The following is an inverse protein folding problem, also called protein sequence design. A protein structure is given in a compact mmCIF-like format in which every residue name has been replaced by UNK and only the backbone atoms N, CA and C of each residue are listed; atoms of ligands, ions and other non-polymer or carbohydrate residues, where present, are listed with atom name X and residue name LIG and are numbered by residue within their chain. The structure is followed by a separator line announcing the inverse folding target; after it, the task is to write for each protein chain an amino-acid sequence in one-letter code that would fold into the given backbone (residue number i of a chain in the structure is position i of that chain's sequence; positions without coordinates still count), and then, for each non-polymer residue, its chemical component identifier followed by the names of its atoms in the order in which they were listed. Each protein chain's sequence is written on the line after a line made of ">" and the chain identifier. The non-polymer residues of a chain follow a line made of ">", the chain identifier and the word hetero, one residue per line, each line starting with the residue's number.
data_IF_918988877033
#
_entry.id   IF_918988877033
#
_cell.length_a   1.000
_cell.length_b   1.000
_cell.length_c   1.000
_cell.angle_alpha   90.00
_cell.angle_beta   90.00
_cell.angle_gamma   90.00
#
_symmetry.space_group_name_H-M   'P 1'
#
loop_
_entity.id
_entity.type
_entity.pdbx_description
1 polymer ?
#
# COMPACT_ATOMS: atom_id res chain seq x y z
N UNK A 1 42.51 -60.69 -17.89
CA UNK A 1 41.21 -59.42 -16.15
C UNK A 1 40.60 -58.97 -17.07
N UNK A 2 39.66 -59.38 -17.64
CA UNK A 2 38.16 -58.30 -17.97
C UNK A 2 37.65 -57.44 -16.30
N UNK A 3 37.95 -56.53 -16.14
CA UNK A 3 37.39 -56.23 -15.01
C UNK A 3 35.56 -55.87 -15.26
N UNK A 4 34.81 -56.51 -14.04
CA UNK A 4 33.27 -56.20 -14.14
C UNK A 4 32.93 -55.33 -14.59
N UNK A 5 31.84 -55.12 -16.00
CA UNK A 5 31.44 -53.54 -16.17
C UNK A 5 30.22 -53.55 -14.79
N UNK A 6 29.66 -54.57 -14.31
CA UNK A 6 28.93 -54.25 -12.96
C UNK A 6 29.66 -53.34 -12.00
N UNK A 7 30.19 -53.42 -11.66
CA UNK A 7 30.77 -52.09 -10.85
C UNK A 7 30.80 -50.68 -11.30
N UNK A 8 31.04 -50.10 -12.57
CA UNK A 8 31.08 -49.20 -12.87
C UNK A 8 29.27 -48.38 -12.91
N UNK A 9 28.13 -49.42 -13.61
CA UNK A 9 27.15 -49.06 -13.36
C UNK A 9 26.24 -48.81 -11.94
N UNK A 10 26.73 -48.99 -10.98
CA UNK A 10 26.68 -48.89 -9.33
C UNK A 10 27.02 -47.73 -8.94
N UNK A 11 28.70 -47.46 -9.07
CA UNK A 11 29.43 -46.33 -8.86
C UNK A 11 28.76 -44.88 -9.51
N UNK A 12 27.85 -45.02 -10.37
CA UNK A 12 27.83 -44.31 -11.12
C UNK A 12 25.37 -43.53 -11.07
N UNK A 13 25.52 -45.02 -11.42
CA UNK A 13 23.62 -45.15 -10.98
C UNK A 13 23.43 -44.59 -10.00
N UNK A 14 23.98 -45.51 -8.73
CA UNK A 14 23.03 -45.11 -7.92
C UNK A 14 23.54 -43.53 -7.33
N UNK A 15 24.49 -42.49 -7.58
CA UNK A 15 24.59 -41.06 -7.41
C UNK A 15 23.86 -40.34 -8.04
N UNK A 16 23.09 -40.66 -9.78
CA UNK A 16 22.65 -40.28 -10.27
C UNK A 16 20.73 -39.94 -10.10
N UNK A 17 20.51 -41.55 -9.39
CA UNK A 17 19.23 -42.01 -8.99
C UNK A 17 19.17 -40.73 -7.95
N UNK A 18 19.90 -40.82 -6.59
CA UNK A 18 19.58 -40.25 -5.47
C UNK A 18 19.92 -38.58 -6.21
N UNK A 19 20.39 -38.00 -7.01
CA UNK A 19 20.45 -36.70 -7.30
C UNK A 19 18.91 -36.79 -7.97
N UNK A 20 18.51 -37.15 -8.58
CA UNK A 20 16.86 -37.28 -9.48
C UNK A 20 16.12 -37.30 -8.21
N UNK A 21 16.28 -38.68 -6.95
CA UNK A 21 15.25 -38.50 -6.67
C UNK A 21 15.22 -36.88 -5.45
N UNK A 22 16.43 -36.95 -4.97
CA UNK A 22 16.40 -35.31 -4.14
C UNK A 22 16.53 -34.35 -4.82
N UNK A 23 16.32 -33.89 -6.39
CA UNK A 23 15.75 -33.24 -7.38
C UNK A 23 14.05 -33.41 -7.52
N UNK A 24 13.47 -34.33 -7.53
CA UNK A 24 12.28 -34.46 -7.40
C UNK A 24 11.50 -34.34 -6.09
N UNK A 25 12.38 -34.65 -5.40
CA UNK A 25 11.88 -34.43 -3.50
C UNK A 25 12.02 -32.77 -3.58
N UNK A 26 12.95 -32.39 -3.87
CA UNK A 26 13.01 -31.15 -3.39
C UNK A 26 11.73 -29.94 -4.44
N UNK A 27 11.54 -30.22 -5.90
CA UNK A 27 10.67 -29.78 -6.98
C UNK A 27 9.39 -30.14 -6.13
N UNK A 28 8.79 -31.09 -5.66
CA UNK A 28 7.73 -31.71 -4.91
C UNK A 28 7.54 -30.49 -3.60
N UNK A 29 8.59 -30.44 -2.84
CA UNK A 29 8.67 -29.64 -1.43
C UNK A 29 8.52 -28.08 -2.16
N UNK A 30 9.28 -27.30 -3.20
CA UNK A 30 9.09 -26.45 -3.58
C UNK A 30 7.48 -25.87 -3.96
N UNK A 31 6.85 -27.01 -4.87
CA UNK A 31 5.43 -26.65 -5.76
C UNK A 31 4.63 -26.69 -4.26
N UNK A 32 5.13 -27.56 -3.51
CA UNK A 32 3.75 -28.11 -2.59
C UNK A 32 3.61 -27.02 -1.12
N UNK A 33 4.69 -26.94 -0.83
CA UNK A 33 5.33 -26.24 0.73
C UNK A 33 5.91 -25.27 0.82
N UNK A 34 6.60 -24.68 -0.30
CA UNK A 34 7.38 -23.72 -0.14
C UNK A 34 6.61 -22.34 -0.30
N UNK A 35 5.36 -21.99 -0.41
CA UNK A 35 4.51 -20.79 -0.57
C UNK A 35 3.11 -21.21 0.61
N UNK A 36 3.39 -22.69 1.28
CA UNK A 36 1.93 -22.71 1.94
C UNK A 36 1.95 -22.43 3.53
N UNK A 37 1.42 -21.40 3.90
CA UNK A 37 1.71 -21.40 5.17
C UNK A 37 0.78 -21.90 6.54
N UNK A 38 0.12 -22.99 6.06
CA UNK A 38 -0.13 -23.92 6.86
C UNK A 38 -2.04 -24.52 6.83
N UNK A 39 -2.12 -24.11 5.34
CA UNK A 39 -3.60 -24.36 4.54
C UNK A 39 -3.55 -25.58 4.00
N UNK A 40 -4.87 -26.20 4.25
CA UNK A 40 -5.19 -27.65 3.48
C UNK A 40 -4.44 -27.45 2.19
N UNK A 41 -4.36 -28.31 1.62
CA UNK A 41 -3.46 -28.84 -0.14
C UNK A 41 -4.66 -28.75 -0.87
N UNK A 42 -5.81 -29.14 -0.46
CA UNK A 42 -7.10 -28.69 -1.26
C UNK A 42 -7.00 -27.16 -1.60
N UNK A 43 -7.34 -26.80 -0.57
CA UNK A 43 -7.25 -25.62 -0.22
C UNK A 43 -6.22 -24.13 -0.88
N UNK A 44 -5.14 -24.72 -1.01
CA UNK A 44 -3.86 -24.13 -1.97
C UNK A 44 -4.45 -23.92 -3.25
N UNK A 45 -4.40 -25.46 -3.66
CA UNK A 45 -4.99 -25.97 -4.98
C UNK A 45 -6.10 -24.98 -5.67
N UNK A 46 -7.46 -24.89 -4.95
CA UNK A 46 -8.07 -24.09 -5.45
C UNK A 46 -7.94 -22.86 -5.04
N UNK A 47 -7.49 -22.03 -4.60
CA UNK A 47 -6.89 -20.31 -4.23
C UNK A 47 -5.99 -20.35 -5.73
N UNK A 48 -4.68 -21.35 -6.07
CA UNK A 48 -4.21 -21.36 -7.45
C UNK A 48 -5.06 -21.55 -8.92
N UNK A 49 -5.85 -22.16 -8.79
CA UNK A 49 -6.96 -22.51 -9.89
C UNK A 49 -8.03 -20.90 -9.57
N UNK A 50 -7.78 -20.19 -9.05
CA UNK A 50 -8.71 -19.11 -9.30
C UNK A 50 -7.79 -17.97 -9.74
N UNK A 51 -6.54 -17.87 -9.19
CA UNK A 51 -5.79 -16.74 -9.56
C UNK A 51 -5.19 -17.23 -10.86
N UNK A 52 -5.35 -18.36 -11.47
CA UNK A 52 -5.10 -18.29 -13.00
C UNK A 52 -6.09 -17.62 -13.94
N UNK A 53 -7.01 -17.22 -13.24
CA UNK A 53 -8.32 -16.71 -14.20
C UNK A 53 -8.97 -15.66 -13.23
N UNK A 54 -8.72 -15.25 -12.28
CA UNK A 54 -9.30 -13.94 -11.27
C UNK A 54 -8.27 -12.90 -11.59
N UNK A 55 -8.61 -11.44 -11.53
CA UNK A 55 -7.98 -9.98 -11.76
C UNK A 55 -8.11 -10.38 -10.16
N UNK A 56 -6.42 -9.88 -9.63
CA UNK A 56 -5.98 -9.14 -8.84
C UNK A 56 -5.84 -8.04 -8.65
N UNK A 57 -5.84 -7.20 -7.97
CA UNK A 57 -5.28 -6.28 -7.86
C UNK A 57 -4.99 -5.28 -6.43
N UNK A 58 -4.07 -4.91 -5.79
CA UNK A 58 -3.16 -4.32 -4.98
C UNK A 58 -3.66 -2.65 -5.00
N UNK A 59 -4.40 -1.74 -3.92
CA UNK A 59 -4.67 -0.31 -4.32
C UNK A 59 -3.69 0.16 -3.61
N UNK A 60 -1.92 -0.33 -2.73
CA UNK A 60 -1.32 0.46 -2.24
C UNK A 60 0.12 -0.40 -2.85
N UNK A 61 1.22 -0.04 -3.65
CA UNK A 61 2.08 -0.67 -2.97
C UNK A 61 3.58 0.89 -3.69
N UNK A 62 4.64 0.81 -2.58
CA UNK A 62 5.39 2.20 -2.86
C UNK A 62 6.43 1.74 -3.36
N UNK A 63 6.89 2.69 -4.30
CA UNK A 63 7.99 2.43 -5.12
C UNK A 63 9.34 3.18 -4.17
N UNK A 64 10.09 2.29 -4.23
CA UNK A 64 12.00 2.44 -3.66
C UNK A 64 12.51 3.12 -4.98
N UNK A 65 13.08 4.49 -4.19
CA UNK A 65 13.51 5.31 -4.49
C UNK A 65 14.65 4.78 -5.54
N UNK A 66 15.39 3.75 -5.31
CA UNK A 66 16.38 2.53 -6.22
C UNK A 66 15.73 1.57 -6.97
N UNK A 67 14.91 1.70 -7.14
CA UNK A 67 13.93 0.88 -8.01
C UNK A 67 14.42 0.60 -9.08
N UNK A 68 14.58 -0.62 -10.15
CA UNK A 68 14.78 -0.52 -11.62
C UNK A 68 16.52 -0.21 -11.50
N UNK A 69 17.12 0.19 -10.81
CA UNK A 69 18.74 0.20 -10.48
C UNK A 69 19.50 -1.51 -9.87
N UNK A 70 20.82 -1.34 -10.15
CA UNK A 70 21.20 -2.55 -10.19
C UNK A 70 21.64 -3.06 -8.48
N UNK A 71 20.92 -4.27 -8.58
CA UNK A 71 20.78 -5.01 -6.78
C UNK A 71 18.82 -4.69 -6.87
N UNK A 72 18.08 -3.70 -7.15
CA UNK A 72 16.79 -3.66 -6.77
C UNK A 72 16.38 -3.69 -8.46
N UNK A 73 16.38 -4.83 -9.45
CA UNK A 73 16.00 -4.82 -10.53
C UNK A 73 14.50 -4.87 -10.69
N UNK A 74 13.68 -4.60 -11.39
CA UNK A 74 12.47 -4.92 -12.03
C UNK A 74 11.57 -6.23 -11.97
N UNK A 75 13.00 -6.76 -12.91
CA UNK A 75 12.53 -8.11 -13.61
C UNK A 75 13.13 -9.40 -12.76
N UNK A 76 14.05 -9.14 -11.66
CA UNK A 76 14.73 -10.26 -11.05
C UNK A 76 13.65 -10.46 -9.52
N UNK A 77 14.14 -11.49 -9.03
CA UNK A 77 13.54 -11.77 -7.58
C UNK A 77 14.18 -11.32 -6.80
N UNK A 78 14.10 -9.64 -6.33
CA UNK A 78 14.97 -9.30 -5.50
C UNK A 78 14.62 -9.20 -3.96
N UNK A 79 14.85 -8.44 -2.74
CA UNK A 79 15.17 -8.62 -2.23
C UNK A 79 13.31 -7.69 -1.42
N UNK A 80 13.03 -6.75 -2.24
CA UNK A 80 11.89 -6.12 -2.06
C UNK A 80 10.96 -6.91 -1.93
N UNK A 81 9.72 -6.44 -1.40
CA UNK A 81 7.98 -6.99 -1.51
C UNK A 81 7.54 -7.58 -2.79
N UNK A 82 7.62 -6.46 -4.01
CA UNK A 82 7.16 -5.94 -5.44
C UNK A 82 8.70 -6.23 -6.53
N UNK A 83 8.27 -7.15 -7.61
CA UNK A 83 9.15 -7.35 -8.65
C UNK A 83 8.23 -7.97 -9.43
N UNK A 84 8.54 -8.67 -11.27
CA UNK A 84 7.50 -8.71 -12.03
C UNK A 84 7.88 -10.40 -11.53
N UNK A 85 8.98 -10.83 -11.30
CA UNK A 85 8.98 -12.18 -11.05
C UNK A 85 8.06 -12.53 -9.91
N UNK A 86 7.84 -12.08 -8.77
CA UNK A 86 6.99 -12.15 -7.78
C UNK A 86 5.65 -11.75 -8.34
N UNK A 87 5.56 -10.75 -8.66
CA UNK A 87 4.03 -10.42 -9.24
C UNK A 87 3.64 -11.81 -10.23
N UNK A 88 4.10 -12.46 -11.25
CA UNK A 88 3.85 -13.25 -12.15
C UNK A 88 3.78 -14.29 -11.33
N UNK A 89 4.45 -14.82 -10.12
CA UNK A 89 4.95 -16.06 -9.71
C UNK A 89 3.60 -16.25 -8.53
N UNK A 90 3.21 -14.93 -8.30
CA UNK A 90 1.92 -14.50 -7.47
C UNK A 90 0.49 -14.56 -8.29
N UNK A 91 0.19 -14.27 -9.27
CA UNK A 91 -0.84 -14.10 -10.53
C UNK A 91 -1.23 -12.79 -10.21
N UNK A 92 0.03 -11.92 -9.87
CA UNK A 92 -0.72 -10.42 -9.62
C UNK A 92 -1.00 -9.75 -11.02
N UNK A 93 -2.11 -9.46 -11.17
CA UNK A 93 -2.75 -8.50 -12.46
C UNK A 93 -2.08 -6.95 -12.24
N UNK A 94 -2.42 -6.63 -11.31
CA UNK A 94 -1.99 -5.08 -11.35
C UNK A 94 -1.78 -4.50 -9.73
N UNK A 95 -1.06 -3.50 -9.81
CA UNK A 95 -1.36 -2.95 -8.21
C UNK A 95 -1.21 -0.92 -8.51
N UNK A 96 -1.69 -0.39 -7.72
CA UNK A 96 -1.53 0.91 -7.91
C UNK A 96 -0.09 0.81 -7.16
N UNK A 97 0.67 1.40 -8.17
CA UNK A 97 2.15 2.22 -8.34
C UNK A 97 2.40 3.73 -7.43
N UNK A 98 2.49 3.85 -6.20
CA UNK A 98 2.52 4.82 -5.49
C UNK A 98 3.47 6.18 -6.22
N UNK A 99 3.00 7.28 -7.02
CA UNK A 99 3.55 8.40 -6.91
C UNK A 99 3.65 9.01 -5.70
N UNK A 100 5.06 9.05 -4.80
CA UNK A 100 5.22 9.52 -3.58
C UNK A 100 6.06 10.36 -3.11
N UNK A 101 5.99 11.65 -2.18
CA UNK A 101 6.93 12.43 -1.45
C UNK A 101 6.49 12.85 -0.23
N UNK A 102 7.08 13.15 0.45
CA UNK A 102 7.40 13.60 1.64
C UNK A 102 8.37 14.76 2.19
N UNK A 103 8.21 15.45 3.61
CA UNK A 103 9.47 15.89 4.18
C UNK A 103 10.36 14.77 4.83
N UNK A 104 11.21 14.02 3.52
CA UNK A 104 11.87 12.88 4.18
C UNK A 104 13.23 13.03 5.01
N UNK A 105 13.10 12.54 6.37
CA UNK A 105 14.23 13.24 7.79
C UNK A 105 14.88 12.52 7.71
N UNK A 106 15.24 11.50 6.94
CA UNK A 106 16.22 10.10 7.71
C UNK A 106 17.79 10.02 6.48
N UNK A 107 17.19 11.35 5.40
CA UNK A 107 18.98 11.39 4.48
C UNK A 107 19.03 12.39 4.88
N UNK A 108 20.66 11.64 4.73
CA UNK A 108 21.81 13.10 4.78
C UNK A 108 22.80 12.74 6.27
N UNK A 109 23.77 13.19 6.10
CA UNK A 109 24.67 13.40 7.42
C UNK A 109 24.10 13.92 8.60
N UNK A 110 24.06 13.37 9.89
CA UNK A 110 23.40 13.62 11.05
C UNK A 110 21.68 13.76 10.70
N UNK A 111 21.44 13.29 10.33
CA UNK A 111 20.12 12.97 10.13
C UNK A 111 19.27 12.26 11.24
N UNK A 112 18.40 12.76 12.28
CA UNK A 112 17.42 13.22 11.37
C UNK A 112 17.10 14.78 10.95
N UNK A 113 16.76 15.54 10.36
CA UNK A 113 16.33 17.04 10.00
C UNK A 113 14.87 17.02 10.01
N UNK A 114 14.46 18.89 10.44
CA UNK A 114 13.52 18.98 10.66
C UNK A 114 13.27 19.73 9.13
N UNK A 115 12.13 20.02 8.81
CA UNK A 115 11.72 20.29 7.58
C UNK A 115 11.88 21.95 7.57
N UNK A 116 12.45 22.46 5.98
CA UNK A 116 12.65 23.61 6.04
C UNK A 116 11.70 23.60 4.29
N UNK A 117 11.78 25.10 3.80
CA UNK A 117 11.18 25.36 2.17
C UNK A 117 11.40 24.63 1.55
N UNK A 118 13.08 24.55 1.50
CA UNK A 118 13.56 23.69 0.33
C UNK A 118 13.06 22.15 0.27
N UNK A 119 12.50 21.61 1.14
CA UNK A 119 12.12 20.10 1.56
C UNK A 119 11.06 19.80 0.28
N UNK A 120 10.09 21.18 0.35
CA UNK A 120 9.00 20.79 -0.90
C UNK A 120 9.53 20.37 -2.08
N UNK A 121 10.72 21.12 -2.43
CA UNK A 121 11.44 20.64 -3.89
C UNK A 121 11.80 18.96 -3.88
N UNK A 122 12.50 18.79 -2.96
CA UNK A 122 12.94 17.36 -2.63
C UNK A 122 11.89 16.39 -2.31
N UNK A 123 10.77 16.86 -2.24
CA UNK A 123 9.48 15.88 -2.32
C UNK A 123 8.79 16.09 -3.20
N UNK A 124 9.10 16.91 -4.34
CA UNK A 124 8.42 16.59 -5.73
C UNK A 124 9.90 16.27 -6.15
N UNK A 125 11.06 15.65 -5.94
CA UNK A 125 11.95 15.60 -6.83
C UNK A 125 11.96 13.76 -6.50
N UNK A 126 11.48 13.31 -5.22
CA UNK A 126 11.06 11.97 -5.30
C UNK A 126 9.66 11.56 -5.93
N UNK A 127 8.51 12.49 -6.30
CA UNK A 127 7.19 12.13 -7.04
C UNK A 127 8.16 11.57 -8.44
N UNK A 128 9.00 12.73 -9.05
CA UNK A 128 9.67 12.42 -10.17
C UNK A 128 10.38 11.49 -10.56
N UNK A 129 10.81 11.21 -9.48
CA UNK A 129 11.91 9.86 -9.25
C UNK A 129 11.23 8.41 -9.86
N UNK A 130 9.91 8.83 -9.22
CA UNK A 130 8.73 7.28 -9.00
C UNK A 130 8.57 7.83 -10.31
N UNK A 131 7.89 8.64 -10.68
CA UNK A 131 7.20 8.51 -12.13
C UNK A 131 8.05 8.10 -12.88
N UNK A 132 9.14 8.36 -12.89
CA UNK A 132 10.76 8.11 -14.01
C UNK A 132 10.68 6.41 -13.93
N UNK A 133 10.40 5.65 -13.08
CA UNK A 133 10.46 4.26 -12.50
C UNK A 133 9.51 3.69 -13.04
N UNK A 134 8.17 3.94 -12.82
CA UNK A 134 7.08 3.89 -13.52
C UNK A 134 6.97 3.60 -14.83
N UNK A 135 7.48 4.23 -15.36
CA UNK A 135 7.43 4.98 -17.05
C UNK A 135 8.60 4.17 -17.68
N UNK A 136 9.75 3.98 -16.68
CA UNK A 136 10.87 3.49 -17.19
C UNK A 136 10.55 1.79 -17.42
N UNK A 137 9.75 1.33 -16.39
CA UNK A 137 9.13 -0.20 -16.37
C UNK A 137 8.63 -0.57 -17.86
N UNK A 138 7.31 0.39 -18.47
CA UNK A 138 6.92 0.19 -19.58
C UNK A 138 7.77 0.20 -20.60
N UNK A 139 8.93 1.04 -20.71
CA UNK A 139 9.40 1.37 -22.06
C UNK A 139 10.66 0.43 -21.82
N UNK A 140 11.01 -0.99 -20.77
CA UNK A 140 12.07 -1.60 -20.93
C UNK A 140 11.73 -3.23 -20.65
N UNK A 141 10.38 -3.27 -20.70
CA UNK A 141 9.73 -4.45 -20.42
C UNK A 141 8.44 -4.28 -21.22
N UNK A 142 8.12 -3.97 -21.97
CA UNK A 142 6.75 -3.73 -23.22
C UNK A 142 5.75 -4.57 -23.38
N UNK A 143 6.31 -5.85 -22.96
CA UNK A 143 5.74 -7.25 -23.12
C UNK A 143 4.90 -7.72 -22.05
N UNK A 144 5.56 -7.28 -20.66
CA UNK A 144 5.45 -7.62 -19.44
C UNK A 144 5.03 -6.47 -18.48
N UNK A 145 4.74 -5.24 -18.87
CA UNK A 145 4.10 -4.42 -18.16
C UNK A 145 3.54 -3.12 -18.98
N UNK A 146 2.56 -2.79 -18.41
CA UNK A 146 1.72 -1.34 -19.03
C UNK A 146 1.01 -1.12 -18.35
N UNK A 147 1.01 0.42 -18.52
CA UNK A 147 -0.45 1.17 -17.34
C UNK A 147 -1.20 1.36 -17.62
N UNK A 148 -2.49 1.18 -16.78
CA UNK A 148 -3.84 1.19 -17.19
C UNK A 148 -4.44 2.87 -17.17
N UNK A 149 -4.90 3.02 -17.79
CA UNK A 149 -5.76 4.30 -17.54
C UNK A 149 -7.17 4.37 -17.63
N UNK A 150 -7.48 3.27 -17.78
CA UNK A 150 -9.31 2.82 -17.42
C UNK A 150 -9.15 2.02 -16.91
N UNK A 151 -10.36 1.37 -16.45
CA UNK A 151 -10.54 -0.17 -16.10
C UNK A 151 -10.67 -0.70 -17.16
N UNK A 152 -10.61 -0.30 -18.18
CA UNK A 152 -10.90 -1.60 -19.54
C UNK A 152 -9.60 -1.86 -20.08
N UNK A 153 -8.49 -1.10 -20.06
CA UNK A 153 -6.84 -1.33 -19.82
C UNK A 153 -6.60 -2.64 -19.03
N UNK A 154 -7.30 -2.00 -18.07
CA UNK A 154 -6.88 -3.21 -16.93
C UNK A 154 -6.87 -4.03 -17.48
N UNK A 155 -8.25 -4.62 -17.37
CA UNK A 155 -8.75 -5.98 -17.66
C UNK A 155 -8.35 -5.87 -19.12
N UNK A 156 -8.23 -5.44 -20.43
CA UNK A 156 -7.20 -5.65 -21.45
C UNK A 156 -5.59 -6.67 -20.93
N UNK A 157 -4.85 -5.56 -20.22
CA UNK A 157 -3.55 -6.27 -19.76
C UNK A 157 -3.53 -7.00 -18.85
N UNK A 158 -4.93 -7.45 -18.13
CA UNK A 158 -4.54 -8.84 -17.51
C UNK A 158 -5.22 -9.84 -18.71
N UNK A 159 -6.02 -9.87 -19.88
CA UNK A 159 -5.89 -10.57 -20.61
C UNK A 159 -4.86 -10.68 -21.66
N UNK A 160 -3.76 -9.95 -21.71
CA UNK A 160 -2.91 -9.81 -22.41
C UNK A 160 -1.42 -10.43 -21.59
N UNK A 161 -1.63 -10.73 -20.47
CA UNK A 161 -0.79 -11.36 -19.42
C UNK A 161 0.45 -10.46 -18.94
N UNK A 162 -0.05 -8.96 -19.07
CA UNK A 162 0.81 -8.12 -18.50
C UNK A 162 0.62 -7.80 -17.51
N UNK A 163 1.27 -7.08 -16.55
CA UNK A 163 1.27 -6.37 -15.48
C UNK A 163 0.19 -4.87 -15.65
N UNK A 164 -0.55 -4.63 -15.08
CA UNK A 164 -1.26 -3.62 -14.97
C UNK A 164 -0.59 -2.82 -13.94
N UNK A 165 -0.19 -1.70 -14.13
CA UNK A 165 0.40 -0.41 -13.20
C UNK A 165 -0.98 0.33 -13.62
N UNK A 166 -1.26 0.81 -12.21
CA UNK A 166 -2.44 1.93 -11.82
C UNK A 166 -1.20 3.05 -11.42
N UNK A 167 -1.54 4.27 -11.84
CA UNK A 167 -0.83 5.06 -11.36
C UNK A 167 -1.73 5.94 -9.85
N UNK A 168 -1.31 5.80 -9.08
CA UNK A 168 -1.77 6.60 -7.64
C UNK A 168 -0.78 7.66 -7.57
N UNK A 169 -1.32 8.78 -6.55
CA UNK A 169 -0.54 9.98 -6.02
C UNK A 169 -1.20 10.02 -4.54
N UNK A 170 0.15 9.87 -3.40
CA UNK A 170 -0.39 9.78 -2.17
C UNK A 170 0.23 11.04 -1.40
N UNK A 171 -0.17 12.09 -1.24
CA UNK A 171 0.35 13.10 -0.56
C UNK A 171 0.33 14.40 -1.09
N UNK A 172 -0.30 15.71 -0.66
CA UNK A 172 -0.49 17.00 -1.05
C UNK A 172 0.78 17.82 -0.92
N UNK A 173 1.63 17.23 0.19
CA UNK A 173 2.75 18.25 0.45
C UNK A 173 3.42 18.88 -0.58
N UNK A 174 3.93 17.86 -1.78
CA UNK A 174 5.23 18.25 -2.77
C UNK A 174 3.90 18.86 -3.89
N UNK A 175 2.89 19.32 -3.89
CA UNK A 175 2.09 20.45 -4.69
C UNK A 175 2.13 22.14 -4.14
N UNK A 176 2.48 22.14 -3.06
CA UNK A 176 2.47 23.60 -2.15
C UNK A 176 1.17 23.95 -2.27
N UNK A 177 0.85 24.91 -2.71
CA UNK A 177 -0.28 25.92 -2.98
C UNK A 177 -0.71 26.01 -4.73
N UNK A 178 -0.07 25.32 -5.48
CA UNK A 178 -0.54 25.36 -6.97
C UNK A 178 -1.84 23.58 -7.27
N UNK A 179 -2.65 24.33 -7.28
CA UNK A 179 -3.59 23.59 -7.67
C UNK A 179 -3.73 22.87 -8.92
N UNK A 180 -3.14 23.42 -10.20
CA UNK A 180 -3.12 23.13 -11.58
C UNK A 180 -1.87 21.57 -11.54
N UNK A 181 -1.50 21.43 -10.61
CA UNK A 181 -0.16 20.35 -10.44
C UNK A 181 -1.51 18.98 -10.17
N UNK A 182 -2.33 18.95 -10.14
CA UNK A 182 -3.28 17.98 -10.15
C UNK A 182 -3.77 17.27 -11.68
N UNK A 183 -3.82 18.43 -12.76
CA UNK A 183 -3.86 18.55 -14.07
C UNK A 183 -2.89 17.94 -14.29
N UNK A 184 -1.87 18.52 -14.05
CA UNK A 184 -0.80 18.13 -14.70
C UNK A 184 -0.34 16.21 -14.60
N UNK A 185 -0.71 15.83 -13.59
CA UNK A 185 -0.45 14.44 -12.75
C UNK A 185 -1.50 13.94 -13.39
N UNK A 186 -2.69 14.11 -13.63
CA UNK A 186 -3.50 13.59 -14.57
C UNK A 186 -3.31 13.33 -15.77
N UNK A 187 -2.65 14.10 -16.55
CA UNK A 187 -2.49 14.22 -17.81
C UNK A 187 -1.39 13.28 -18.05
N UNK A 188 -0.68 13.11 -17.24
CA UNK A 188 0.81 11.51 -17.10
C UNK A 188 0.19 10.61 -16.17
N UNK A 189 -1.05 10.30 -16.30
CA UNK A 189 -1.33 8.94 -15.72
C UNK A 189 -2.44 9.03 -14.38
N UNK A 190 -2.24 9.52 -13.70
CA UNK A 190 -2.17 9.63 -12.32
C UNK A 190 -4.30 9.68 -12.49
N UNK A 191 -4.70 8.38 -11.80
CA UNK A 191 -5.94 8.17 -11.49
C UNK A 191 -6.60 7.78 -9.97
N UNK A 192 -5.87 8.26 -9.30
CA UNK A 192 -6.35 8.20 -7.80
C UNK A 192 -5.12 8.81 -6.99
N UNK A 193 -5.82 10.26 -5.93
CA UNK A 193 -5.40 10.93 -5.27
C UNK A 193 -5.22 11.01 -3.83
N UNK A 194 -4.28 10.48 -2.74
CA UNK A 194 -4.50 10.36 -1.76
C UNK A 194 -3.93 11.99 -1.35
N UNK A 195 -4.97 12.41 0.13
CA UNK A 195 -4.20 13.83 0.50
C UNK A 195 -3.26 14.21 1.46
N UNK A 196 -3.30 12.86 2.20
CA UNK A 196 -2.43 12.94 3.48
C UNK A 196 -1.77 11.93 3.52
N UNK A 197 -0.22 11.96 4.10
CA UNK A 197 0.60 10.72 4.66
C UNK A 197 0.44 11.06 6.36
N UNK A 198 2.00 10.74 6.80
CA UNK A 198 2.06 11.39 8.29
C UNK A 198 2.34 12.70 8.09
N UNK A 199 2.20 13.36 9.06
CA UNK A 199 2.14 14.94 9.23
C UNK A 199 1.10 15.61 8.61
N UNK A 200 1.21 16.97 8.86
CA UNK A 200 -0.09 17.74 8.32
C UNK A 200 0.42 18.26 6.99
N UNK A 201 -0.36 18.85 6.01
CA UNK A 201 -0.12 19.51 5.15
C UNK A 201 -1.11 20.56 4.87
N UNK A 202 -0.70 22.02 4.07
CA UNK A 202 -1.91 22.53 3.76
C UNK A 202 -2.84 22.63 3.16
N UNK A 203 -2.91 21.63 2.80
CA UNK A 203 -4.25 20.96 2.31
C UNK A 203 -5.73 20.48 3.27
N UNK A 204 -4.64 19.18 4.00
CA UNK A 204 -5.78 18.75 4.50
C UNK A 204 -5.05 18.02 5.73
N UNK A 205 -5.65 17.91 6.94
CA UNK A 205 -4.65 17.61 8.14
C UNK A 205 -4.83 15.64 8.41
N UNK A 206 -3.43 15.86 9.17
CA UNK A 206 -3.35 13.70 8.52
C UNK A 206 -3.95 13.33 9.96
N UNK A 207 -4.63 11.96 10.05
CA UNK A 207 -4.93 11.45 11.37
C UNK A 207 -3.53 10.76 12.58
N UNK A 208 -2.47 11.31 11.57
CA UNK A 208 -0.91 11.09 12.42
C UNK A 208 -0.08 12.66 11.97
N UNK A 209 -0.80 13.65 12.99
CA UNK A 209 -0.02 14.73 13.00
C UNK A 209 1.57 14.42 13.79
N UNK A 210 2.75 15.01 12.73
CA UNK A 210 4.14 14.78 13.68
C UNK A 210 4.29 15.74 14.44
N UNK A 211 4.98 15.85 15.77
CA UNK A 211 5.31 16.82 16.64
C UNK A 211 6.65 16.76 15.98
N UNK A 212 7.37 16.36 15.48
CA UNK A 212 8.81 16.94 14.86
C UNK A 212 8.57 17.88 13.82
N UNK A 213 7.26 18.09 13.06
CA UNK A 213 6.78 19.15 11.93
C UNK A 213 6.21 20.30 12.78
N UNK A 214 6.50 20.21 14.15
CA UNK A 214 5.64 21.03 14.37
C UNK A 214 4.20 21.06 14.30
N UNK A 215 3.47 19.90 13.67
CA UNK A 215 2.07 20.14 13.92
C UNK A 215 1.01 19.78 15.04
N UNK A 216 -0.08 20.44 14.81
CA UNK A 216 -1.17 20.37 16.13
C UNK A 216 -2.17 19.23 15.69
N UNK A 217 -2.81 18.51 16.55
CA UNK A 217 -4.05 17.98 15.46
C UNK A 217 -5.17 18.42 15.42
N UNK A 218 -5.64 18.67 14.05
CA UNK A 218 -6.94 19.24 13.05
C UNK A 218 -6.56 20.61 13.30
N UNK A 219 -5.45 21.08 12.94
CA UNK A 219 -4.95 22.45 12.73
C UNK A 219 -5.71 22.80 11.59
N UNK A 220 -6.28 22.39 10.74
CA UNK A 220 -7.56 23.21 9.72
C UNK A 220 -8.48 22.93 9.67
N UNK A 221 -9.00 21.69 10.91
CA UNK A 221 -10.37 21.32 11.39
C UNK A 221 -10.80 20.47 10.09
N UNK A 222 -9.74 19.72 9.64
CA UNK A 222 -9.90 18.95 8.03
C UNK A 222 -9.22 19.11 7.12
N UNK A 223 -10.29 20.19 6.12
CA UNK A 223 -9.54 20.69 4.68
C UNK A 223 -9.66 21.93 5.09
N UNK A 224 -8.70 22.46 4.31
CA UNK A 224 -8.11 23.90 4.02
C UNK A 224 -9.29 24.51 2.77
N UNK A 225 -8.91 25.78 2.54
CA UNK A 225 -9.64 26.28 1.12
C UNK A 225 -9.04 25.49 -0.23
N UNK A 226 -7.46 25.68 -0.25
CA UNK A 226 -6.97 25.37 -1.57
C UNK A 226 -7.56 22.97 -1.19
N UNK A 227 -7.69 22.56 0.11
CA UNK A 227 -8.05 21.22 -0.23
C UNK A 227 -9.71 20.70 -0.65
N UNK A 228 -10.41 21.63 -0.42
CA UNK A 228 -11.93 21.66 -0.58
C UNK A 228 -11.60 22.12 -2.06
N UNK A 229 -11.29 22.82 -2.69
CA UNK A 229 -10.79 23.31 -3.89
C UNK A 229 -10.70 22.34 -4.91
N UNK A 230 -9.45 21.21 -4.13
CA UNK A 230 -8.83 19.93 -4.93
C UNK A 230 -9.84 18.92 -5.03
N UNK A 231 -10.99 19.04 -3.62
CA UNK A 231 -12.10 17.68 -4.10
C UNK A 231 -12.52 17.85 -5.19
N UNK A 232 -13.42 18.87 -5.21
CA UNK A 232 -14.18 19.83 -6.41
C UNK A 232 -13.37 19.01 -7.75
N UNK A 233 -11.56 19.46 -8.13
CA UNK A 233 -11.02 19.35 -9.17
C UNK A 233 -10.78 18.23 -9.43
N UNK A 234 -10.50 16.89 -8.59
CA UNK A 234 -10.44 15.81 -8.71
C UNK A 234 -11.56 14.81 -9.22
N UNK A 235 -12.74 15.84 -8.34
CA UNK A 235 -14.07 14.99 -9.26
C UNK A 235 -14.32 15.48 -10.92
N UNK A 236 -13.76 16.72 -10.98
CA UNK A 236 -13.86 17.50 -12.19
C UNK A 236 -12.90 16.33 -13.58
N UNK A 237 -11.73 16.16 -13.27
CA UNK A 237 -10.58 15.38 -13.56
C UNK A 237 -11.01 13.66 -14.08
N UNK A 238 -11.89 13.25 -13.22
CA UNK A 238 -12.04 12.07 -12.78
C UNK A 238 -10.96 11.13 -12.46
N UNK A 239 -10.52 11.52 -11.46
CA UNK A 239 -9.41 10.87 -10.41
C UNK A 239 -9.82 10.51 -8.96
N UNK A 240 -9.56 9.48 -8.66
CA UNK A 240 -10.31 8.92 -7.52
C UNK A 240 -9.80 9.55 -6.10
N UNK A 241 -10.68 9.96 -5.20
CA UNK A 241 -10.52 11.06 -4.12
C UNK A 241 -9.99 9.30 -3.23
N UNK A 242 -8.57 9.54 -2.47
CA UNK A 242 -7.97 8.19 -1.47
C UNK A 242 -8.46 8.56 -0.34
N UNK A 243 -8.96 8.75 0.96
CA UNK A 243 -8.71 9.30 2.00
C UNK A 243 -8.03 8.08 3.33
N UNK A 244 -7.44 7.34 2.86
CA UNK A 244 -6.37 6.87 3.31
C UNK A 244 -5.49 8.05 4.20
N UNK A 245 -4.64 8.15 5.10
CA UNK A 245 -4.13 8.73 5.91
C UNK A 245 -4.56 10.21 6.63
N UNK A 246 -6.03 10.45 5.83
CA UNK A 246 -6.27 11.55 6.39
C UNK A 246 -7.33 11.57 7.91
N UNK A 247 -7.21 12.70 8.55
CA UNK A 247 -8.21 12.87 9.75
C UNK A 247 -9.36 12.81 9.28
N UNK A 248 -9.81 12.19 10.21
CA UNK A 248 -11.67 12.61 10.76
C UNK A 248 -12.43 13.12 9.99
N UNK A 249 -12.15 14.35 10.29
CA UNK A 249 -12.91 15.86 9.98
C UNK A 249 -12.74 15.95 8.80
N UNK A 250 -11.54 15.60 7.74
CA UNK A 250 -10.98 15.67 6.40
C UNK A 250 -11.67 14.74 5.68
N UNK A 251 -11.78 13.73 5.91
CA UNK A 251 -12.19 12.66 5.21
C UNK A 251 -13.93 12.75 5.72
N UNK A 252 -14.74 13.54 6.46
CA UNK A 252 -15.96 13.63 6.84
C UNK A 252 -16.34 14.94 6.16
N UNK A 253 -15.40 15.71 5.21
CA UNK A 253 -15.71 17.05 4.89
C UNK A 253 -15.77 16.93 3.13
N UNK A 254 -14.53 15.68 2.41
CA UNK A 254 -14.25 14.99 1.42
C UNK A 254 -15.52 14.43 1.25
N UNK A 255 -16.11 13.51 2.17
CA UNK A 255 -17.86 12.58 1.84
C UNK A 255 -18.92 13.53 1.76
N UNK A 256 -19.11 14.63 2.39
CA UNK A 256 -19.78 15.84 1.88
C UNK A 256 -19.09 16.73 0.77
N UNK A 257 -18.26 16.78 0.23
CA UNK A 257 -17.82 17.48 -1.10
C UNK A 257 -18.06 16.93 -2.30
N UNK A 258 -17.56 15.45 -1.98
CA UNK A 258 -17.28 14.40 -3.11
C UNK A 258 -18.68 13.86 -4.17
N UNK A 259 -18.50 14.14 -5.23
CA UNK A 259 -19.27 14.12 -5.65
C UNK A 259 -19.26 12.91 -6.32
N UNK A 260 -18.40 11.76 -6.26
CA UNK A 260 -17.74 10.45 -6.76
C UNK A 260 -17.23 9.76 -5.80
N UNK A 261 -17.25 8.66 -5.94
CA UNK A 261 -16.78 7.27 -4.90
C UNK A 261 -15.65 7.63 -4.32
N UNK A 262 -15.95 7.27 -3.24
CA UNK A 262 -14.27 7.65 -2.36
C UNK A 262 -13.48 6.01 -2.26
N UNK A 263 -12.01 5.95 -1.79
CA UNK A 263 -11.52 5.29 -1.80
C UNK A 263 -10.80 5.14 -0.50
N UNK A 264 -10.07 4.17 0.08
CA UNK A 264 -9.71 4.01 1.42
C UNK A 264 -8.36 3.07 0.66
N UNK A 265 -7.44 3.56 0.24
CA UNK A 265 -6.81 2.73 -0.49
C UNK A 265 -5.44 1.58 0.15
N UNK A 266 -5.16 2.12 1.78
CA UNK A 266 -5.23 1.20 2.65
C UNK A 266 -5.26 1.31 3.70
N UNK A 267 -6.47 0.82 4.06
CA UNK A 267 -7.07 1.13 5.86
C UNK A 267 -7.24 -0.61 6.70
N UNK A 268 -7.16 -0.03 7.98
CA UNK A 268 -8.32 -0.63 8.52
C UNK A 268 -9.07 -0.51 9.71
N UNK A 269 -9.71 -1.38 10.01
CA UNK A 269 -11.22 -1.00 11.21
C UNK A 269 -10.39 -0.38 12.78
N UNK A 270 -10.93 0.17 13.24
CA UNK A 270 -10.92 0.75 14.40
C UNK A 270 -11.03 -0.65 15.52
N UNK A 271 -12.05 -1.64 15.18
CA UNK A 271 -12.70 -2.50 15.67
C UNK A 271 -11.35 -3.46 15.93
N UNK A 272 -10.29 -3.82 15.34
CA UNK A 272 -8.92 -4.34 15.28
C UNK A 272 -7.52 -3.60 15.86
N UNK A 273 -7.47 -2.47 15.62
CA UNK A 273 -6.61 -1.60 16.83
C UNK A 273 -7.25 -0.58 16.67
N UNK A 274 -7.30 0.23 17.84
CA UNK A 274 -8.34 1.28 18.28
C UNK A 274 -6.66 2.44 17.87
N UNK A 275 -6.20 3.10 16.66
CA UNK A 275 -5.65 4.07 16.42
C UNK A 275 -6.00 4.84 15.40
N UNK A 276 -5.92 6.00 15.29
CA UNK A 276 -6.50 7.39 14.01
C UNK A 276 -6.57 7.03 13.03
N UNK A 277 -5.21 6.27 13.03
CA UNK A 277 -5.18 5.65 11.41
C UNK A 277 -5.72 5.03 10.51
N UNK A 278 -6.81 3.71 11.57
CA UNK A 278 -7.85 3.11 11.61
C UNK A 278 -9.06 3.49 11.32
N UNK A 279 -9.82 3.19 10.27
CA UNK A 279 -11.23 3.68 10.59
C UNK A 279 -12.53 3.82 11.60
N UNK A 280 -12.98 4.26 12.06
CA UNK A 280 -13.95 4.27 12.40
C UNK A 280 -15.29 3.13 11.50
N UNK A 281 -15.99 2.86 11.97
CA UNK A 281 -17.66 2.50 11.46
C UNK A 281 -18.23 3.42 10.49
N UNK A 282 -17.97 4.89 11.33
CA UNK A 282 -18.93 5.48 11.27
C UNK A 282 -18.29 6.42 9.49
N UNK A 283 -16.77 6.34 9.58
CA UNK A 283 -15.62 6.25 8.35
C UNK A 283 -15.92 5.66 7.52
N UNK A 284 -16.02 4.02 7.43
CA UNK A 284 -16.20 3.36 6.79
C UNK A 284 -18.07 3.16 6.11
N UNK A 285 -18.65 3.69 6.59
CA UNK A 285 -19.88 4.32 6.42
C UNK A 285 -20.55 4.86 5.65
N UNK A 286 -19.30 6.62 5.41
CA UNK A 286 -19.68 7.22 4.96
C UNK A 286 -19.00 6.83 3.65
N UNK A 287 -17.55 5.80 3.22
CA UNK A 287 -17.24 5.68 1.97
C UNK A 287 -17.84 5.02 1.59
N UNK A 288 -18.91 3.88 2.52
CA UNK A 288 -20.06 3.02 1.51
C UNK A 288 -21.15 3.95 0.83
N UNK A 289 -21.73 4.80 1.58
CA UNK A 289 -22.41 5.94 1.37
C UNK A 289 -22.34 6.44 -0.13
N UNK A 290 -20.94 6.71 -0.11
CA UNK A 290 -20.49 7.48 -1.61
C UNK A 290 -20.27 6.64 -2.95
N UNK A 291 -20.35 5.14 -2.89
CA UNK A 291 -20.32 4.20 -3.85
C UNK A 291 -19.13 3.15 -3.36
N UNK A 292 -18.32 3.70 -1.97
CA UNK A 292 -16.59 3.44 -2.33
C UNK A 292 -16.26 2.51 -1.88
N UNK A 293 -15.12 2.13 -1.56
CA UNK A 293 -14.49 0.73 -1.14
C UNK A 293 -13.41 1.35 0.08
N UNK A 294 -13.07 0.42 0.66
CA UNK A 294 -12.60 0.04 1.75
C UNK A 294 -11.38 -1.07 1.45
N UNK A 295 -10.07 -1.11 0.98
CA UNK A 295 -9.71 -1.48 0.82
C UNK A 295 -8.24 -2.23 1.98
N UNK A 296 -8.09 -2.90 2.38
CA UNK A 296 -8.34 -3.54 3.71
C UNK A 296 -6.81 -3.93 3.46
N UNK A 297 -5.94 -3.13 4.57
CA UNK A 297 -4.41 -2.94 4.50
C UNK A 297 -3.75 -4.21 5.33
N UNK A 298 -2.70 -5.16 4.44
CA UNK A 298 -2.38 -6.20 5.41
C UNK A 298 -1.15 -5.23 6.16
N UNK A 299 -1.47 -4.41 7.25
CA UNK A 299 -0.45 -4.15 8.18
C UNK A 299 -0.48 -4.42 9.46
N UNK A 300 0.52 -4.83 10.15
CA UNK A 300 1.01 -6.13 11.04
C UNK A 300 0.35 -4.97 12.33
N UNK A 301 1.00 -3.53 12.65
CA UNK A 301 0.19 -3.14 13.48
C UNK A 301 -0.72 -2.57 13.69
N UNK A 302 -1.70 -2.55 12.51
CA UNK A 302 -3.30 -2.08 12.38
C UNK A 302 -4.17 -3.02 12.72
N UNK A 303 -3.45 -4.77 12.43
CA UNK A 303 -4.45 -5.49 12.28
C UNK A 303 -4.46 -6.08 13.76
N UNK A 304 -3.27 -5.98 14.48
CA UNK A 304 -3.27 -6.62 15.82
C UNK A 304 -2.78 -5.53 16.43
N UNK A 305 -3.05 -5.63 17.91
CA UNK A 305 -2.48 -4.74 18.88
C UNK A 305 -1.03 -5.22 19.58
N UNK A 306 -0.44 -4.26 20.01
CA UNK A 306 1.18 -4.47 20.10
C UNK A 306 1.12 -5.28 21.81
N UNK A 307 2.04 -6.59 21.80
CA UNK A 307 1.97 -7.48 23.11
C UNK A 307 2.28 -5.89 24.16
N UNK A 308 1.85 -7.00 25.58
CA UNK A 308 2.48 -6.40 26.81
C UNK A 308 3.42 -6.32 26.60
N UNK A 309 4.27 -7.17 26.32
CA UNK A 309 6.31 -6.87 26.30
C UNK A 309 6.40 -5.84 25.76
N UNK A 310 6.01 -5.68 24.28
CA UNK A 310 6.55 -4.78 23.65
C UNK A 310 5.92 -3.29 23.98
N UNK A 311 4.95 -3.09 24.72
CA UNK A 311 4.01 -2.38 25.59
C UNK A 311 5.62 -1.84 26.49
N UNK A 312 5.39 -2.38 27.20
CA UNK A 312 6.56 -2.42 28.84
C UNK A 312 8.05 -1.67 28.22
N UNK A 313 8.50 -2.45 26.76
CA UNK A 313 9.75 -2.15 26.35
C UNK A 313 9.27 -0.59 26.31
N UNK A 314 8.51 -0.38 25.47
CA UNK A 314 8.34 1.32 24.67
C UNK A 314 7.79 1.80 25.86
N UNK A 315 7.55 1.57 27.50
CA UNK A 315 7.38 2.47 28.40
C UNK A 315 8.46 2.56 29.03
N UNK A 316 9.67 1.45 29.18
CA UNK A 316 10.85 2.07 29.30
C UNK A 316 11.92 2.70 28.74
N UNK A 317 11.30 2.89 27.57
CA UNK A 317 11.97 3.49 26.51
C UNK A 317 11.70 4.96 26.82
N UNK A 318 10.35 5.19 26.95
CA UNK A 318 9.57 6.21 27.25
C UNK A 318 10.30 7.18 28.47
N UNK A 319 10.40 6.52 29.67
CA UNK A 319 11.08 6.66 31.02
C UNK A 319 11.64 7.25 30.72
N UNK A 320 13.43 6.44 29.87
CA UNK A 320 14.42 7.12 29.48
C UNK A 320 14.59 8.42 28.72
N UNK A 321 13.22 9.28 28.46
CA UNK A 321 13.11 10.16 27.38
C UNK A 321 12.39 11.32 27.83
N UNK A 322 12.05 11.00 29.83
CA UNK A 322 10.94 11.45 30.23
C UNK A 322 9.64 11.48 29.59
N UNK A 323 9.49 11.03 28.91
CA UNK A 323 7.78 10.85 28.52
C UNK A 323 7.32 10.38 29.74
N UNK A 324 5.38 10.31 29.77
CA UNK A 324 4.91 9.45 30.91
C UNK A 324 4.64 8.38 29.74
N UNK A 325 4.23 6.75 30.53
CA UNK A 325 3.71 5.62 29.81
C UNK A 325 2.75 6.00 28.90
N UNK A 326 2.71 4.98 28.07
CA UNK A 326 1.67 4.70 26.47
C UNK A 326 0.87 5.17 27.27
N UNK A 327 -0.27 6.28 26.78
CA UNK A 327 -1.91 6.52 27.02
C UNK A 327 -2.78 5.85 26.04
N UNK A 328 -2.29 5.61 24.82
CA UNK A 328 -2.98 4.51 23.79
C UNK A 328 -1.83 4.11 22.72
N UNK A 329 -2.10 3.17 22.18
CA UNK A 329 -1.24 3.17 21.07
C UNK A 329 -0.92 3.56 19.78
N UNK A 330 -1.56 4.95 19.70
CA UNK A 330 -1.17 5.76 18.77
C UNK A 330 0.00 6.37 19.00
N UNK A 331 0.60 6.43 20.03
CA UNK A 331 1.91 7.10 20.94
C UNK A 331 2.61 5.94 20.69
N UNK A 332 2.63 4.59 20.90
CA UNK A 332 3.03 3.54 20.56
C UNK A 332 4.06 3.42 19.41
N UNK A 333 3.18 3.68 18.58
CA UNK A 333 3.56 3.04 16.78
C UNK A 333 4.40 4.39 16.14
N UNK A 334 4.21 5.45 16.69
CA UNK A 334 5.08 6.26 16.01
C UNK A 334 5.35 7.85 17.53
N UNK A 335 6.28 8.57 16.81
CA UNK A 335 6.95 9.37 17.98
C UNK A 335 5.97 11.07 17.82
N UNK A 336 4.84 10.32 18.74
CA UNK A 336 3.80 11.26 18.81
C UNK A 336 3.16 12.46 19.53
N UNK A 337 4.27 12.50 20.78
CA UNK A 337 4.22 13.34 22.08
C UNK A 337 4.66 14.25 21.84
N UNK A 338 3.28 15.54 21.96
CA UNK A 338 3.05 17.38 21.47
C UNK A 338 5.08 17.66 21.70
N UNK A 339 5.21 17.12 23.20
CA UNK A 339 6.85 18.00 23.34
C UNK A 339 7.57 17.60 22.69
N UNK A 340 8.06 16.72 22.15
CA UNK A 340 9.01 16.15 20.88
C UNK A 340 8.74 17.70 19.92
N UNK A 341 8.01 17.95 19.58
CA UNK A 341 8.46 19.40 18.57
C UNK A 341 9.59 20.38 19.33
N UNK A 342 9.51 20.11 20.36
CA UNK A 342 10.59 20.84 21.05
C UNK A 342 11.87 20.08 21.22
N UNK A 343 11.88 19.30 20.82
CA UNK A 343 13.11 18.14 21.33
C UNK A 343 14.16 19.09 19.68
N UNK A 344 15.83 18.80 20.48
CA UNK A 344 16.65 18.67 19.04
C UNK A 344 16.60 17.23 18.44
N UNK A 345 17.13 17.59 17.01
CA UNK A 345 17.03 16.64 15.98
C UNK A 345 17.26 15.10 16.58
N UNK A 346 19.09 15.29 17.48
CA UNK A 346 19.79 14.16 17.70
C UNK A 346 18.71 13.68 18.62
N UNK A 347 18.14 14.33 19.68
CA UNK A 347 17.24 13.49 20.99
C UNK A 347 16.16 12.29 20.00
N UNK A 348 15.36 13.19 19.34
CA UNK A 348 14.20 12.81 18.20
C UNK A 348 14.81 11.81 17.69
N UNK A 349 15.69 11.57 16.76
CA UNK A 349 16.48 10.69 16.17
C UNK A 349 16.82 9.40 17.16
N UNK A 350 17.24 9.59 17.91
CA UNK A 350 17.68 8.59 19.07
C UNK A 350 17.07 7.94 19.87
N UNK A 351 15.76 8.52 19.96
CA UNK A 351 14.53 7.93 20.60
C UNK A 351 13.67 7.31 19.55
N UNK A 352 13.37 7.92 18.17
CA UNK A 352 12.78 7.29 17.10
C UNK A 352 13.45 5.90 16.24
N UNK A 353 14.83 6.50 16.43
CA UNK A 353 15.47 5.32 15.90
C UNK A 353 15.25 3.78 17.36
N UNK A 354 15.37 4.01 18.49
CA UNK A 354 14.90 2.95 19.40
C UNK A 354 13.60 2.56 19.52
N UNK A 355 12.44 3.35 19.01
CA UNK A 355 11.11 3.08 19.29
C UNK A 355 10.71 2.00 18.22
N UNK A 356 11.40 2.19 17.07
CA UNK A 356 11.02 1.70 15.00
C UNK A 356 11.94 0.28 15.55
N UNK A 357 12.97 0.27 16.13
CA UNK A 357 13.87 -1.15 16.68
C UNK A 357 13.48 -1.66 17.62
N UNK A 358 12.10 -1.49 18.48
CA UNK A 358 11.74 -1.91 19.33
C UNK A 358 10.05 -2.54 18.73
N UNK A 359 9.49 -1.89 17.44
CA UNK A 359 8.45 -2.66 16.95
C UNK A 359 8.57 -3.47 15.16
N UNK A 360 10.05 -3.53 14.92
CA UNK A 360 10.54 -4.28 14.59
C UNK A 360 10.61 -6.02 15.14
N UNK A 361 10.86 -5.76 16.47
CA UNK A 361 10.90 -7.10 17.64
C UNK A 361 9.19 -7.16 17.32
N UNK A 362 8.20 -6.53 17.25
CA UNK A 362 6.82 -6.91 17.12
C UNK A 362 6.12 -8.20 16.40
N UNK A 363 5.85 -9.44 17.26
CA UNK A 363 5.30 -10.80 16.23
C UNK A 363 4.54 -9.84 15.27
N UNK A 364 4.96 -10.16 13.78
CA UNK A 364 3.77 -9.79 13.04
C UNK A 364 2.33 -10.52 12.97
N UNK A 365 1.52 -9.47 12.74
CA UNK A 365 0.05 -10.46 12.10
C UNK A 365 0.24 -11.54 11.54
N UNK A 366 -0.87 -11.99 11.06
CA UNK A 366 -1.16 -13.41 10.67
C UNK A 366 -2.28 -12.88 9.59
N UNK A 367 -2.33 -14.66 7.93
CA UNK A 367 -3.29 -13.85 7.49
C UNK A 367 -4.78 -14.08 8.40
N UNK A 368 -4.71 -14.58 9.32
CA UNK A 368 -6.28 -15.05 10.12
C UNK A 368 -6.88 -13.62 10.69
N UNK A 369 -5.54 -12.08 11.53
CA UNK A 369 -5.76 -11.46 11.59
C UNK A 369 -5.99 -10.38 10.16
N UNK A 370 -5.57 -10.42 9.03
CA UNK A 370 -6.02 -9.77 7.97
C UNK A 370 -7.86 -10.55 7.39
N UNK A 371 -7.55 -11.65 7.75
CA UNK A 371 -9.22 -12.62 7.41
C UNK A 371 -10.09 -11.64 8.62
N UNK A 372 -9.74 -11.15 9.60
CA UNK A 372 -10.62 -10.66 10.85
C UNK A 372 -11.24 -9.68 10.51
N UNK A 373 -10.63 -8.40 9.74
CA UNK A 373 -10.37 -7.27 9.43
C UNK A 373 -11.18 -7.11 8.30
N UNK A 374 -11.12 -8.17 7.42
CA UNK A 374 -12.12 -8.09 6.20
C UNK A 374 -13.84 -8.62 6.45
N UNK A 375 -13.33 -9.48 7.24
CA UNK A 375 -14.85 -10.16 7.94
C UNK A 375 -15.63 -9.26 8.54
N UNK A 376 -14.71 -8.08 9.26
CA UNK A 376 -15.54 -7.43 10.05
C UNK A 376 -15.71 -5.76 9.36
N UNK A 377 -15.42 -5.34 8.30
CA UNK A 377 -15.31 -4.65 6.87
C UNK A 377 -16.70 -4.99 6.10
N UNK A 378 -16.83 -6.50 5.67
CA UNK A 378 -17.47 -6.91 4.83
C UNK A 378 -18.95 -7.23 5.94
N UNK A 379 -18.91 -7.75 6.84
CA UNK A 379 -20.24 -7.08 7.53
C UNK A 379 -21.25 -5.97 7.85
N UNK A 380 -19.98 -4.86 8.31
CA UNK A 380 -20.52 -3.20 8.27
C UNK A 380 -20.77 -2.74 7.24
N UNK A 381 -19.82 -2.55 5.81
CA UNK A 381 -20.26 -2.14 5.13
C UNK A 381 -20.81 -2.44 3.63
N UNK A 382 -20.87 -4.06 3.89
CA UNK A 382 -20.98 -4.95 2.39
C UNK A 382 -20.19 -5.57 1.77
N UNK A 383 -20.42 -6.79 0.97
CA UNK A 383 -19.24 -7.32 0.19
C UNK A 383 -18.60 -6.50 -1.00
N UNK A 384 -19.19 -5.84 -1.79
CA UNK A 384 -19.43 -5.10 -2.53
C UNK A 384 -18.51 -3.45 -2.26
N UNK A 385 -18.21 -3.12 -1.19
CA UNK A 385 -17.60 -1.96 -0.34
C UNK A 385 -15.81 -2.56 0.31
N UNK A 386 -15.82 -3.49 -0.11
CA UNK A 386 -14.55 -4.16 0.44
C UNK A 386 -13.47 -4.69 -0.49
N UNK A 387 -12.26 -4.26 -0.34
CA UNK A 387 -11.64 -5.21 -1.23
C UNK A 387 -9.87 -4.90 -0.41
N UNK A 388 -8.77 -5.19 -0.83
CA UNK A 388 -7.33 -5.98 -0.07
C UNK A 388 -6.25 -4.83 -0.65
N UNK A 389 -5.40 -4.58 -0.10
CA UNK A 389 -4.12 -3.62 -0.17
C UNK A 389 -3.17 -4.58 0.73
N UNK A 390 -1.68 -4.33 0.30
CA UNK A 390 -0.47 -4.39 1.36
C UNK A 390 0.21 -3.64 2.18
N UNK A 391 0.67 -2.77 1.65
CA UNK A 391 1.14 -1.48 1.64
C UNK A 391 2.87 -2.09 1.74
N UNK A 392 3.08 -2.40 1.05
CA UNK A 392 4.14 -3.41 0.55
C UNK A 392 5.33 -1.99 -0.42
N UNK A 393 6.14 -2.21 0.47
CA UNK A 393 7.54 -1.80 0.31
C UNK A 393 7.22 -0.41 1.45
N UNK A 394 6.91 -0.19 2.12
CA UNK A 394 6.62 0.53 3.35
C UNK A 394 6.04 0.15 4.76
N UNK A 395 6.52 -0.93 5.30
CA UNK A 395 6.24 -2.03 6.23
C UNK A 395 5.22 -3.02 6.21
N UNK A 396 4.22 -2.99 5.34
CA UNK A 396 3.12 -3.56 4.98
C UNK A 396 3.60 -4.94 4.25
N UNK A 397 2.52 -5.69 4.94
CA UNK A 397 2.82 -7.35 4.78
C UNK A 397 2.05 -7.82 6.55
N UNK A 398 1.79 -9.34 5.96
CA UNK A 398 1.29 -10.01 7.45
C UNK A 398 2.67 -11.65 6.94
N UNK A 399 2.15 -12.34 8.33
CA UNK A 399 2.89 -13.57 8.16
C UNK A 399 1.77 -14.57 7.10
N UNK A 400 2.34 -15.15 6.06
CA UNK A 400 2.05 -15.79 4.98
C UNK A 400 1.58 -14.97 4.04
N UNK A 401 1.54 -13.35 3.94
CA UNK A 401 1.60 -12.76 2.75
C UNK A 401 2.71 -11.89 3.18
N UNK A 402 4.51 -11.90 2.80
CA UNK A 402 5.51 -11.67 2.93
C UNK A 402 5.63 -10.23 1.46
N UNK A 403 5.29 -10.74 0.24
CA UNK A 403 5.41 -10.12 -0.53
C UNK A 403 4.53 -10.57 -1.61
N UNK A 404 4.13 -10.04 -2.82
CA UNK A 404 2.88 -9.42 -3.74
C UNK A 404 3.32 -11.26 -4.42
N UNK A 405 4.11 -12.03 -4.55
CA UNK A 405 4.17 -13.69 -4.67
C UNK A 405 3.12 -14.47 -3.91
N UNK A 406 2.78 -14.27 -2.94
CA UNK A 406 2.04 -14.92 -1.67
C UNK A 406 0.80 -14.62 -1.49
N UNK A 407 -0.12 -13.41 -2.88
CA UNK A 407 -1.13 -12.98 -2.85
C UNK A 407 -2.26 -14.69 -2.73
N UNK A 408 -2.08 -15.73 -2.93
CA UNK A 408 -3.12 -16.69 -2.61
C UNK A 408 -2.99 -17.14 -1.72
N UNK A 409 -2.28 -16.81 -0.60
CA UNK A 409 -2.32 -17.32 0.52
C UNK A 409 -3.39 -16.55 1.08
N UNK A 410 -3.67 -15.36 1.04
CA UNK A 410 -4.71 -14.80 1.11
C UNK A 410 -5.99 -14.86 0.65
N UNK A 411 -6.08 -15.30 -0.39
CA UNK A 411 -7.41 -16.36 -1.14
C UNK A 411 -7.24 -17.66 -0.25
N UNK A 412 -6.47 -18.58 0.02
CA UNK A 412 -6.57 -19.65 0.67
C UNK A 412 -7.39 -19.40 2.21
N UNK A 413 -7.10 -18.29 2.88
CA UNK A 413 -7.47 -17.74 3.90
C UNK A 413 -9.37 -17.59 3.82
N UNK A 414 -9.47 -16.31 2.95
CA UNK A 414 -10.85 -15.99 2.39
C UNK A 414 -11.73 -17.90 1.89
N UNK A 415 -10.88 -18.48 0.91
CA UNK A 415 -11.53 -19.98 1.13
C UNK A 415 -11.98 -20.64 2.15
N UNK A 416 -10.83 -20.80 3.45
CA UNK A 416 -10.99 -21.59 4.64
C UNK A 416 -11.97 -20.21 5.40
N UNK A 417 -12.62 -19.41 5.14
CA UNK A 417 -13.70 -18.62 6.12
C UNK A 417 -14.95 -18.83 5.25
N UNK A 418 -15.14 -19.12 3.85
CA UNK A 418 -16.54 -20.00 3.25
C UNK A 418 -17.10 -18.51 2.06
N UNK A 419 -15.78 -17.48 2.04
CA UNK A 419 -16.08 -16.79 0.65
C UNK A 419 -16.26 -17.36 -0.63
N UNK A 420 -17.42 -17.37 -1.27
CA UNK A 420 -17.48 -18.04 -2.67
C UNK A 420 -16.74 -17.05 -3.16
N UNK A 421 -16.00 -17.55 -4.94
CA UNK A 421 -15.49 -17.15 -5.75
C UNK A 421 -16.12 -15.67 -6.10
N UNK A 422 -17.34 -15.82 -6.24
CA UNK A 422 -17.85 -14.03 -6.73
C UNK A 422 -17.46 -13.23 -5.77
N UNK A 423 -17.48 -13.80 -4.71
CA UNK A 423 -16.66 -12.45 -3.54
C UNK A 423 -15.46 -12.13 -3.27
N UNK A 424 -14.85 -13.54 -3.64
CA UNK A 424 -13.13 -13.17 -3.68
C UNK A 424 -12.96 -12.15 -5.23
N UNK A 425 -13.31 -12.81 -6.24
CA UNK A 425 -13.12 -11.66 -7.28
C UNK A 425 -13.39 -9.78 -7.31
N UNK A 426 -14.77 -9.70 -5.91
CA UNK A 426 -14.83 -8.54 -5.88
C UNK A 426 -13.86 -8.13 -5.00
N UNK A 427 -13.68 -8.51 -3.91
CA UNK A 427 -12.46 -8.16 -2.61
C UNK A 427 -10.84 -8.10 -3.81
N UNK A 428 -10.75 -8.65 -4.45
CA UNK A 428 -9.63 -8.47 -5.22
C UNK A 428 -9.36 -7.57 -6.08
N UNK A 429 -10.49 -7.40 -7.02
CA UNK A 429 -10.38 -5.68 -7.75
C UNK A 429 -11.76 -5.36 -8.08
N UNK A 430 -12.32 -6.08 -8.54
CA UNK A 430 -13.86 -5.96 -8.80
C UNK A 430 -14.46 -4.99 -8.29
N UNK A 431 -14.62 -4.75 -7.07
CA UNK A 431 -14.99 -3.29 -6.07
C UNK A 431 -14.33 -1.61 -6.68
N UNK A 432 -12.98 -2.21 -7.15
CA UNK A 432 -12.49 -1.14 -7.36
C UNK A 432 -12.33 -0.40 -8.48
N UNK A 433 -12.01 -1.29 -9.58
CA UNK A 433 -12.80 -1.33 -10.84
C UNK A 433 -13.97 -0.46 -11.24
N UNK A 434 -15.07 -0.96 -10.43
CA UNK A 434 -16.50 -0.27 -10.02
C UNK A 434 -16.67 0.97 -10.14
N UNK A 435 -16.01 1.43 -8.60
CA UNK A 435 -15.25 2.57 -8.27
C UNK A 435 -14.70 3.79 -9.14
N UNK A 436 -13.50 3.12 -9.82
CA UNK A 436 -12.79 3.87 -10.97
C UNK A 436 -13.58 4.21 -12.13
N UNK A 437 -14.24 3.11 -12.83
CA UNK A 437 -15.32 3.32 -13.65
C UNK A 437 -16.03 4.39 -13.50
N UNK A 438 -16.60 4.49 -11.83
CA UNK A 438 -18.39 5.74 -11.90
C UNK A 438 -17.61 6.71 -11.68
N UNK A 439 -16.27 6.88 -11.08
CA UNK A 439 -15.14 8.42 -11.22
C UNK A 439 -15.02 8.84 -12.19
N UNK A 440 -13.98 7.66 -13.42
CA UNK A 440 -14.26 8.38 -14.71
C UNK A 440 -15.36 9.01 -15.68
N UNK A 441 -16.74 8.30 -15.33
CA UNK A 441 -17.80 8.37 -16.15
C UNK A 441 -18.56 10.18 -15.35
N UNK A 442 -18.27 10.16 -14.14
CA UNK A 442 -19.09 11.36 -13.40
C UNK A 442 -17.76 12.65 -13.88
N UNK A 443 -16.44 12.23 -14.32
CA UNK A 443 -15.40 13.31 -15.19
C UNK A 443 -16.56 14.42 -15.49
N UNK A 444 -16.10 16.00 -15.42
CA UNK A 444 -16.29 16.79 -15.94
C UNK A 444 -14.66 17.64 -16.31
N UNK A 445 -14.27 17.69 -16.98
CA UNK A 445 -13.10 18.17 -17.18
C UNK A 445 -13.38 19.45 -18.09
N UNK A 446 -13.56 20.40 -17.21
CA UNK A 446 -13.74 22.44 -18.04
C UNK A 446 -12.49 22.20 -19.21
N UNK A 447 -13.25 22.10 -20.14
CA UNK A 447 -12.41 22.83 -21.54
C UNK A 447 -11.65 23.68 -20.87
N UNK A 448 -10.14 24.10 -21.06
CA UNK A 448 -9.38 25.21 -20.81
C UNK A 448 -10.22 26.05 -21.16
N UNK A 449 -10.78 26.89 -21.07
CA UNK A 449 -11.68 28.07 -21.60
C UNK A 449 -10.48 28.92 -22.47
N UNK A 450 -10.46 29.18 -23.79
CA UNK A 450 -9.78 29.62 -24.71
C UNK A 450 -9.92 31.27 -24.48
N UNK A 451 -8.39 31.24 -23.92
CA UNK A 451 -8.02 32.58 -23.44
C UNK A 451 -8.74 33.49 -24.87
N UNK A 452 -9.67 34.17 -24.97
CA UNK A 452 -9.85 35.44 -26.09
C UNK A 452 -8.91 35.91 -25.78
N UNK A 453 -8.19 35.69 -27.38
CA UNK A 453 -6.96 36.81 -27.87
C UNK A 453 -7.49 38.14 -27.87
N UNK A 454 -7.26 39.01 -26.82
CA UNK A 454 -7.40 40.42 -27.05
C UNK A 454 -6.50 40.96 -28.04
N UNK A 455 -7.02 40.92 -29.41
CA UNK A 455 -6.25 41.36 -30.36
C UNK A 455 -7.15 42.68 -31.33
N UNK A 456 -6.39 43.85 -31.64
CA UNK A 456 -5.62 44.53 -31.70
C UNK A 456 -5.77 45.84 -30.78
#
# INVERSE_FOLDING_TARGET
>A
MTTPRSKKALFIGLPLALALAVGAGVAAWDHWWRDNPGYPVKVMKEARELHERLLSFDSHITVPLDFGTAGNEADKDGKGQFDLVKANRGHLSGAALTVFGWPELWNGPNAPHKPTAGFVEEARNQQEVRYKIITGMVRDFPNQVAIAYTPDDFRRLHGEGKFAIFISMLNAYPLGHDLNLLDLWTARGMRMFGFSYIGNNDWADSSRPLPFFNDSPDALGGLSDIGKQAVTRLNDLGVIIDVSQMSTQALEQVAQLSRTPLVASHSAPRAMVDIPRNLSDKEMQLIKASGGVVQIVGFSQYLRPLTQKTQDKLNDLRQRFDLPPLPNLAMALMPGDPIIAAWPEQKFGEYAGQLYGILEDEPKASLKDLGDAIDYAVRKIGIDHVGISSDFNEGGGVKGWENVGDIRNVTAELLTRGYSEADIAKLWGGNFLRVWDQVQKAARPAIASTQKTVQP
#
